data_IF_535901055991
#
_entry.id   IF_535901055991
#
_cell.length_a   1.000
_cell.length_b   1.000
_cell.length_c   1.000
_cell.angle_alpha   90.00
_cell.angle_beta   90.00
_cell.angle_gamma   90.00
#
_symmetry.space_group_name_H-M   'P 1'
#
loop_
_entity.id
_entity.type
_entity.pdbx_description
1 polymer ?
#
# COMPACT_ATOMS: atom_id res chain seq x y z
N UNK A 1 16.81 -18.80 18.65
CA UNK A 1 16.32 -19.83 17.45
C UNK A 1 15.11 -18.85 16.68
N UNK A 2 14.73 -17.93 17.30
CA UNK A 2 13.36 -16.95 16.92
C UNK A 2 12.97 -16.40 15.38
N UNK A 3 14.28 -16.41 14.29
CA UNK A 3 14.20 -16.22 13.27
C UNK A 3 13.92 -16.84 12.05
N UNK A 4 13.94 -18.03 12.42
CA UNK A 4 13.09 -18.87 11.34
C UNK A 4 11.65 -19.03 11.01
N UNK A 5 11.09 -18.19 11.65
CA UNK A 5 9.49 -17.99 11.77
C UNK A 5 9.20 -16.92 11.18
N UNK A 6 9.97 -15.54 11.39
CA UNK A 6 9.27 -14.52 10.45
C UNK A 6 9.89 -14.36 8.80
N UNK A 7 10.78 -15.29 8.69
CA UNK A 7 11.14 -15.48 6.99
C UNK A 7 11.18 -16.20 6.97
N UNK A 8 10.07 -17.56 7.47
CA UNK A 8 9.29 -18.33 6.86
C UNK A 8 8.73 -18.11 5.78
N UNK A 9 8.75 -18.85 3.96
CA UNK A 9 8.07 -18.25 3.08
C UNK A 9 6.60 -18.46 3.01
N UNK A 10 5.53 -17.83 3.00
CA UNK A 10 4.00 -18.08 3.31
C UNK A 10 3.75 -18.71 2.25
N UNK A 11 2.66 -19.75 2.46
CA UNK A 11 1.95 -20.49 2.02
C UNK A 11 0.98 -19.93 1.24
N UNK A 12 0.61 -20.11 -0.14
CA UNK A 12 -0.13 -20.07 -1.16
C UNK A 12 -1.65 -19.48 -0.44
N UNK A 13 -1.66 -20.52 0.80
CA UNK A 13 -3.07 -20.11 1.87
C UNK A 13 -2.96 -18.87 2.82
N UNK A 14 -2.06 -18.83 2.98
CA UNK A 14 -1.51 -17.65 4.12
C UNK A 14 -1.60 -16.35 2.78
N UNK A 15 -1.09 -16.51 1.40
CA UNK A 15 -1.56 -15.06 0.92
C UNK A 15 -2.80 -14.99 0.43
N UNK A 16 -3.45 -16.07 -0.01
CA UNK A 16 -4.79 -16.11 -0.40
C UNK A 16 -6.00 -15.34 1.08
N UNK A 17 -5.67 -15.71 1.95
CA UNK A 17 -6.49 -15.06 3.37
C UNK A 17 -5.92 -13.52 3.59
N UNK A 18 -4.67 -13.53 3.22
CA UNK A 18 -4.01 -11.56 3.35
C UNK A 18 -4.64 -10.92 2.36
N UNK A 19 -4.76 -11.40 1.14
CA UNK A 19 -5.25 -10.45 -0.14
C UNK A 19 -7.12 -10.51 -0.09
N UNK A 20 -7.39 -11.72 0.63
CA UNK A 20 -9.09 -11.49 1.17
C UNK A 20 -9.44 -10.37 2.14
N UNK A 21 -8.61 -10.41 3.25
CA UNK A 21 -8.74 -9.28 3.83
C UNK A 21 -8.44 -8.02 3.06
N UNK A 22 -7.48 -7.87 2.94
CA UNK A 22 -7.35 -6.36 1.93
C UNK A 22 -8.35 -6.08 0.65
N UNK A 23 -9.03 -7.14 0.01
CA UNK A 23 -9.94 -6.84 -0.57
C UNK A 23 -10.95 -5.98 -0.12
N UNK A 24 -10.96 -5.97 0.93
CA UNK A 24 -12.21 -5.46 1.81
C UNK A 24 -11.77 -3.65 2.17
N UNK A 25 -12.63 -2.41 1.25
CA UNK A 25 -11.90 -1.37 0.84
C UNK A 25 -11.33 -0.68 2.53
N UNK A 26 -12.07 -0.31 3.02
CA UNK A 26 -12.13 -0.12 4.67
C UNK A 26 -11.49 -0.44 5.55
N UNK A 27 -10.91 -2.06 5.43
CA UNK A 27 -9.77 -3.06 6.45
C UNK A 27 -8.77 -2.79 5.63
N UNK A 28 -8.65 -2.89 4.49
CA UNK A 28 -7.64 -2.98 3.75
C UNK A 28 -6.16 -2.02 4.30
N UNK A 29 -6.67 -0.30 4.39
CA UNK A 29 -6.16 0.21 4.77
C UNK A 29 -5.20 0.37 6.02
N UNK A 30 -6.49 -0.22 6.88
CA UNK A 30 -6.28 -0.34 8.34
C UNK A 30 -5.19 -1.52 8.45
N UNK A 31 -5.17 -2.52 7.62
CA UNK A 31 -4.57 -3.69 7.95
C UNK A 31 -3.14 -3.48 7.09
N UNK A 32 -3.08 -2.46 6.37
CA UNK A 32 -1.34 -2.49 5.81
C UNK A 32 -0.93 -1.75 7.28
N UNK A 33 -1.32 -0.57 7.52
CA UNK A 33 -0.88 -0.03 8.70
C UNK A 33 -0.65 -1.02 9.64
N UNK A 34 -1.68 -1.74 10.18
CA UNK A 34 -1.11 -3.27 11.12
C UNK A 34 -0.11 -3.98 10.80
N UNK A 35 -0.06 -4.38 9.62
CA UNK A 35 1.00 -5.80 9.54
C UNK A 35 2.46 -4.82 8.53
N UNK A 36 2.41 -3.24 8.12
CA UNK A 36 3.19 -2.88 8.19
C UNK A 36 4.42 -2.15 9.10
N UNK A 37 3.28 -1.85 10.38
CA UNK A 37 4.34 -1.53 11.86
C UNK A 37 4.35 -2.94 12.88
N UNK A 38 3.60 -4.08 12.84
CA UNK A 38 3.68 -4.86 13.62
C UNK A 38 5.67 -5.12 13.62
N UNK A 39 5.49 -5.64 15.07
CA UNK A 39 6.97 -6.16 15.55
C UNK A 39 6.67 -7.36 15.90
N UNK A 40 5.64 -7.97 15.22
CA UNK A 40 5.13 -9.41 15.14
C UNK A 40 4.95 -9.94 14.04
N UNK A 41 5.12 -11.43 13.89
CA UNK A 41 4.66 -11.88 12.46
C UNK A 41 5.26 -12.17 11.01
N UNK A 42 5.04 -12.68 10.23
CA UNK A 42 5.94 -12.96 8.75
C UNK A 42 6.52 -11.90 8.22
N UNK A 43 7.75 -11.55 7.69
CA UNK A 43 8.68 -10.48 6.85
C UNK A 43 8.03 -9.98 5.85
N UNK A 44 7.87 -11.78 5.04
CA UNK A 44 7.58 -11.38 4.02
C UNK A 44 6.17 -10.61 3.32
N UNK A 45 4.99 -10.63 4.54
CA UNK A 45 3.83 -10.12 4.86
C UNK A 45 3.90 -8.61 5.17
N UNK A 46 4.69 -8.57 6.07
CA UNK A 46 5.04 -7.01 6.28
C UNK A 46 5.65 -6.11 5.39
N UNK A 47 7.05 -6.41 4.23
CA UNK A 47 7.72 -6.04 3.63
C UNK A 47 6.31 -5.53 2.29
N UNK A 48 5.52 -6.63 2.21
CA UNK A 48 4.63 -6.29 0.91
C UNK A 48 3.60 -5.14 1.38
N UNK A 49 3.38 -4.88 2.68
CA UNK A 49 2.43 -3.76 3.55
C UNK A 49 3.08 -2.64 2.85
N UNK A 50 4.45 -2.55 3.62
CA UNK A 50 5.77 -1.47 3.62
C UNK A 50 5.43 -1.29 2.08
N UNK A 51 5.62 -1.94 0.97
CA UNK A 51 5.55 -1.73 -0.45
C UNK A 51 4.29 -1.12 -1.22
N UNK A 52 3.31 -1.76 -0.34
CA UNK A 52 1.84 -1.44 -1.05
C UNK A 52 1.93 0.55 -0.17
N UNK A 53 1.90 0.40 0.73
CA UNK A 53 2.21 1.96 1.29
C UNK A 53 3.31 2.94 0.50
N UNK A 54 4.04 2.25 0.15
CA UNK A 54 4.87 3.55 -0.66
C UNK A 54 4.30 3.86 -1.87
N UNK A 55 3.88 2.43 -2.74
CA UNK A 55 3.10 2.73 -3.41
C UNK A 55 1.76 3.56 -4.25
N UNK A 56 0.71 3.58 -2.92
CA UNK A 56 -0.07 4.33 -2.44
C UNK A 56 0.10 5.83 -2.28
N UNK A 57 1.46 6.08 -1.95
CA UNK A 57 1.87 7.51 -1.44
C UNK A 57 2.23 8.32 -2.80
N UNK A 58 3.27 7.43 -3.83
CA UNK A 58 3.67 7.51 -5.00
C UNK A 58 2.61 8.00 -5.67
N UNK A 59 1.49 6.96 -5.71
CA UNK A 59 0.65 7.45 -6.76
C UNK A 59 -0.88 8.82 -6.69
N UNK A 60 -0.13 8.65 -5.05
CA UNK A 60 -1.05 10.13 -4.35
C UNK A 60 -0.28 11.35 -4.59
N UNK A 61 0.78 10.96 -4.67
CA UNK A 61 1.86 12.53 -5.70
C UNK A 61 1.89 12.49 -7.03
N UNK A 62 1.46 11.50 -7.63
CA UNK A 62 1.41 11.90 -9.10
C UNK A 62 0.00 12.47 -9.03
N UNK A 63 -0.66 11.64 -8.60
CA UNK A 63 -2.42 12.49 -8.83
C UNK A 63 -2.17 13.64 -8.44
N UNK A 64 -2.14 14.29 -7.45
CA UNK A 64 -1.23 15.84 -7.24
C UNK A 64 -0.76 16.63 -8.39
N UNK A 65 -0.01 16.47 -8.79
CA UNK A 65 0.72 16.42 -10.22
C UNK A 65 0.42 16.73 -10.87
N UNK A 66 -0.60 15.94 -11.74
CA UNK A 66 -1.12 15.40 -12.76
C UNK A 66 -2.40 16.67 -12.22
N UNK A 67 -3.23 16.63 -11.57
CA UNK A 67 -4.48 17.63 -10.98
C UNK A 67 -4.03 18.70 -11.10
N UNK A 68 -2.77 18.99 -10.60
CA UNK A 68 -2.11 20.52 -10.09
C UNK A 68 -1.82 21.04 -12.02
N UNK A 69 -1.39 20.34 -12.53
CA UNK A 69 -1.00 20.70 -13.98
C UNK A 69 -2.10 20.62 -14.83
N UNK A 70 -2.84 20.07 -15.03
CA UNK A 70 -4.05 19.92 -15.92
C UNK A 70 -5.22 21.11 -15.26
N UNK A 71 -5.45 21.48 -13.92
CA UNK A 71 -5.68 22.59 -14.02
C UNK A 71 -5.16 23.77 -13.89
N UNK A 72 -3.99 23.93 -14.20
CA UNK A 72 -2.84 25.15 -14.68
C UNK A 72 -3.26 25.27 -16.08
N UNK A 73 -3.47 24.61 -17.20
CA UNK A 73 -3.87 24.64 -18.19
C UNK A 73 -4.93 25.08 -18.38
N UNK A 74 -6.25 24.46 -17.77
CA UNK A 74 -7.54 24.67 -17.83
C UNK A 74 -7.80 26.46 -17.43
N UNK A 75 -6.79 26.99 -16.51
CA UNK A 75 -7.05 27.84 -15.69
C UNK A 75 -6.19 29.44 -16.78
N UNK A 76 -5.32 28.55 -17.71
CA UNK A 76 -4.34 29.60 -18.63
C UNK A 76 -5.92 29.78 -19.75
N UNK A 77 -6.13 28.03 -20.06
CA UNK A 77 -7.46 28.47 -20.98
C UNK A 77 -8.61 29.27 -21.30
N UNK A 78 -9.19 29.51 -19.98
CA UNK A 78 -10.22 30.51 -19.42
C UNK A 78 -9.89 32.01 -19.53
N UNK A 79 -8.46 31.69 -19.20
CA UNK A 79 -8.03 33.80 -19.51
C UNK A 79 -8.11 34.39 -20.87
N UNK A 80 -7.89 33.58 -22.02
CA UNK A 80 -8.16 34.01 -22.87
C UNK A 80 -9.46 34.45 -23.95
#
# INVERSE_FOLDING_TARGET
MENNIQTKPMTVGDWFVTILILAIPLVNIVMYLVWAFSSTGNLNRKNFCIASLIWMLIGIAIAILVIGFVSLIGVAAMSH
#
